data_IF_060864688745
#
_entry.id   IF_060864688745
#
_cell.length_a   1.000
_cell.length_b   1.000
_cell.length_c   1.000
_cell.angle_alpha   90.00
_cell.angle_beta   90.00
_cell.angle_gamma   90.00
#
_symmetry.space_group_name_H-M   'P 1'
#
loop_
_entity.id
_entity.type
_entity.pdbx_description
1 polymer ?
#
# COMPACT_ATOMS: atom_id res chain seq x y z
N UNK A 1 16.98 -9.75 15.70
CA UNK A 1 15.38 -9.92 16.37
C UNK A 1 14.67 -8.76 15.24
N UNK A 2 13.54 -9.00 14.55
CA UNK A 2 12.50 -7.80 13.98
C UNK A 2 12.07 -7.22 15.13
N UNK A 3 11.95 -5.60 14.38
CA UNK A 3 11.08 -4.73 15.70
C UNK A 3 10.09 -3.71 14.63
N UNK A 4 8.84 -3.96 14.32
CA UNK A 4 8.05 -2.76 13.39
C UNK A 4 7.29 -2.22 14.11
N UNK A 5 7.34 -0.91 13.90
CA UNK A 5 7.36 0.01 13.96
C UNK A 5 5.83 0.61 13.21
N UNK A 6 4.76 0.20 13.83
CA UNK A 6 3.46 0.20 12.73
C UNK A 6 2.51 1.89 12.97
N UNK A 7 2.23 2.64 12.06
CA UNK A 7 1.33 3.55 11.82
C UNK A 7 0.28 3.19 11.57
N UNK A 8 -0.99 3.38 12.15
CA UNK A 8 -2.35 3.34 11.62
C UNK A 8 -2.39 3.94 10.33
N UNK A 9 -3.21 3.39 9.63
CA UNK A 9 -3.72 3.69 7.99
C UNK A 9 -1.94 4.13 7.43
N UNK A 10 -1.35 2.92 7.32
CA UNK A 10 -0.17 3.66 6.78
C UNK A 10 0.69 2.49 5.91
N UNK A 11 1.50 2.72 5.24
CA UNK A 11 2.26 2.22 4.50
C UNK A 11 2.95 1.01 5.51
N UNK A 12 3.30 0.78 6.48
CA UNK A 12 3.05 -0.10 7.58
C UNK A 12 2.76 -1.54 7.55
N UNK A 13 1.60 -0.81 7.44
CA UNK A 13 0.67 -2.41 7.13
C UNK A 13 1.00 -3.13 5.95
N UNK A 14 1.45 -3.05 5.06
CA UNK A 14 1.92 -3.69 4.04
C UNK A 14 3.87 -4.70 4.87
N UNK A 15 4.17 -4.04 5.71
CA UNK A 15 5.07 -5.04 6.51
C UNK A 15 5.03 -5.48 7.29
N UNK A 16 3.94 -5.32 7.98
CA UNK A 16 3.17 -6.39 9.22
C UNK A 16 2.29 -7.33 8.21
N UNK A 17 1.65 -7.39 7.25
CA UNK A 17 1.06 -8.44 6.47
C UNK A 17 2.17 -9.47 5.69
N UNK A 18 3.44 -8.18 5.70
CA UNK A 18 4.70 -9.74 4.83
C UNK A 18 5.11 -10.15 5.71
N UNK A 19 4.85 -10.19 7.29
CA UNK A 19 5.90 -10.80 8.44
C UNK A 19 4.73 -11.95 9.17
N UNK A 20 3.48 -11.51 8.48
CA UNK A 20 2.30 -12.55 9.47
C UNK A 20 2.20 -13.26 7.94
N UNK A 21 2.44 -13.54 6.46
CA UNK A 21 2.79 -14.52 5.27
C UNK A 21 4.28 -15.14 5.75
N UNK A 22 5.64 -14.66 6.41
CA UNK A 22 6.36 -15.23 6.58
C UNK A 22 6.76 -16.11 7.88
N UNK A 23 5.60 -15.73 8.49
CA UNK A 23 5.62 -16.39 10.08
C UNK A 23 6.57 -15.81 10.76
N UNK A 24 7.44 -14.64 10.70
CA UNK A 24 8.40 -14.59 11.41
C UNK A 24 8.46 -13.83 12.93
N UNK A 25 9.08 -14.36 14.00
CA UNK A 25 8.96 -13.72 14.96
C UNK A 25 9.40 -12.43 14.82
N UNK A 26 8.61 -11.29 15.52
CA UNK A 26 8.83 -9.83 15.35
C UNK A 26 8.23 -9.40 16.50
N UNK A 27 8.90 -8.43 17.13
CA UNK A 27 7.85 -7.15 17.82
C UNK A 27 7.48 -6.16 17.12
N UNK A 28 5.86 -5.69 17.61
CA UNK A 28 5.45 -4.66 16.68
C UNK A 28 4.80 -3.21 18.27
N UNK A 29 5.10 -2.59 18.08
CA UNK A 29 4.79 -1.12 18.22
C UNK A 29 3.87 -0.55 17.23
N UNK A 30 2.59 -0.04 17.95
CA UNK A 30 1.64 -0.09 17.40
C UNK A 30 1.53 1.98 17.46
N UNK A 31 1.87 2.59 16.65
CA UNK A 31 1.27 4.33 16.78
C UNK A 31 -0.13 4.89 15.96
N UNK A 32 -0.55 5.64 16.82
CA UNK A 32 -1.75 6.25 16.31
C UNK A 32 -1.57 7.67 15.64
N UNK A 33 -2.32 8.12 14.69
CA UNK A 33 -2.00 9.60 14.31
C UNK A 33 -2.75 10.43 14.81
N UNK A 34 -1.81 11.62 14.59
CA UNK A 34 -1.96 13.00 15.75
C UNK A 34 -3.56 12.98 15.06
N UNK A 35 -4.47 14.35 15.70
CA UNK A 35 -5.25 14.80 15.36
C UNK A 35 -5.43 15.53 13.77
N UNK A 36 -4.22 16.00 13.40
CA UNK A 36 -3.77 16.43 12.33
C UNK A 36 -3.44 15.07 11.06
N UNK A 37 -4.08 14.28 11.31
CA UNK A 37 -3.70 12.98 10.24
C UNK A 37 -1.98 12.66 10.18
N UNK A 38 -0.86 13.02 10.81
CA UNK A 38 0.43 13.14 11.19
C UNK A 38 0.65 11.83 11.99
N UNK A 39 2.26 11.20 11.82
CA UNK A 39 2.71 10.21 12.70
C UNK A 39 2.46 11.48 14.15
N UNK A 40 2.83 10.44 15.27
CA UNK A 40 3.55 11.27 16.31
C UNK A 40 4.78 11.68 16.41
N UNK A 41 5.82 12.46 16.99
CA UNK A 41 6.67 12.80 17.24
C UNK A 41 7.45 11.68 18.07
N UNK A 42 6.83 10.68 18.56
CA UNK A 42 7.34 9.44 19.47
C UNK A 42 8.09 8.77 18.12
N UNK A 43 8.01 8.66 16.80
CA UNK A 43 8.24 7.95 16.23
C UNK A 43 9.65 8.70 15.16
N UNK A 44 9.43 10.02 15.18
CA UNK A 44 11.28 10.79 15.26
C UNK A 44 12.26 10.26 15.92
N UNK A 45 11.83 9.43 17.24
CA UNK A 45 12.92 8.95 18.11
C UNK A 45 13.50 7.76 17.94
N UNK A 46 12.94 6.75 16.84
CA UNK A 46 13.16 6.04 16.10
C UNK A 46 14.06 6.07 15.27
N UNK A 47 13.34 6.86 13.85
CA UNK A 47 14.14 7.38 12.90
C UNK A 47 13.34 9.07 12.32
N UNK A 48 14.86 9.77 12.41
CA UNK A 48 14.88 11.20 11.91
C UNK A 48 13.51 11.61 10.79
N UNK A 49 13.53 10.66 9.91
CA UNK A 49 12.08 11.32 8.96
C UNK A 49 11.13 11.21 9.63
N UNK A 50 10.56 10.25 10.90
CA UNK A 50 9.37 9.79 11.95
C UNK A 50 8.36 9.93 10.37
N UNK A 51 8.92 8.81 9.48
CA UNK A 51 7.42 8.13 8.59
C UNK A 51 7.67 6.59 9.17
N UNK A 52 6.72 5.84 8.83
CA UNK A 52 6.47 4.93 8.65
C UNK A 52 6.37 3.86 7.44
N UNK A 53 6.89 2.85 7.27
CA UNK A 53 7.11 1.51 7.81
C UNK A 53 8.63 2.16 8.33
N UNK A 54 8.80 2.04 9.70
CA UNK A 54 10.25 1.07 10.14
C UNK A 54 10.15 0.05 11.03
N UNK A 55 11.14 -0.20 10.44
CA UNK A 55 11.66 -1.74 10.13
C UNK A 55 13.25 -2.18 11.37
N UNK A 56 13.24 -2.27 12.75
CA UNK A 56 14.73 -2.42 13.08
C UNK A 56 14.82 -3.83 13.28
N UNK A 57 16.11 -4.08 12.61
CA UNK A 57 16.54 -5.50 12.05
C UNK A 57 18.39 -5.89 12.58
N UNK A 58 18.63 -6.37 12.60
CA UNK A 58 20.40 -6.65 12.80
C UNK A 58 20.98 -5.91 13.15
N UNK A 59 20.43 -4.69 14.41
CA UNK A 59 21.51 -3.43 14.54
C UNK A 59 21.10 -2.27 13.82
N UNK A 60 20.40 -2.78 12.30
CA UNK A 60 19.97 -1.64 11.61
C UNK A 60 18.38 -0.96 11.72
N UNK A 61 18.13 -0.13 11.23
CA UNK A 61 17.04 1.10 11.18
C UNK A 61 16.47 0.97 9.97
N UNK A 62 15.96 0.02 9.63
CA UNK A 62 15.32 0.32 8.23
C UNK A 62 14.10 0.88 7.55
N UNK A 63 14.03 1.61 6.59
CA UNK A 63 13.00 2.40 5.77
C UNK A 63 12.73 2.19 4.32
N UNK A 64 11.37 2.77 4.20
CA UNK A 64 10.80 2.77 2.65
C UNK A 64 10.33 1.29 2.64
N UNK A 65 9.22 1.02 2.21
CA UNK A 65 8.13 -0.25 2.20
C UNK A 65 8.74 -1.36 1.18
N UNK A 66 9.07 -0.77 -0.11
CA UNK A 66 9.77 -1.68 -0.87
C UNK A 66 11.50 -2.22 -0.62
N UNK A 67 12.15 -1.05 0.09
CA UNK A 67 13.54 -1.99 0.91
C UNK A 67 13.43 -3.12 1.58
N UNK A 68 12.27 -2.74 2.51
CA UNK A 68 11.92 -3.20 3.70
C UNK A 68 11.32 -5.17 3.10
N UNK A 69 10.39 -4.68 2.17
CA UNK A 69 10.27 -6.02 1.79
C UNK A 69 11.35 -6.88 1.08
N UNK A 70 12.02 -6.36 0.34
CA UNK A 70 13.06 -7.14 -0.67
C UNK A 70 14.37 -7.56 0.87
N UNK A 71 14.10 -6.63 1.54
CA UNK A 71 15.09 -7.10 2.78
C UNK A 71 15.14 -8.45 3.29
N UNK A 72 13.50 -8.09 3.62
CA UNK A 72 12.60 -9.44 4.24
C UNK A 72 12.44 -10.91 3.60
N UNK A 73 12.55 -10.65 2.30
CA UNK A 73 12.56 -11.84 1.23
C UNK A 73 13.84 -12.23 1.15
N UNK A 74 14.43 -11.42 0.91
CA UNK A 74 16.40 -12.24 0.84
C UNK A 74 16.84 -12.37 2.36
N UNK A 75 16.14 -11.91 3.42
CA UNK A 75 16.68 -13.07 4.72
C UNK A 75 15.91 -13.94 5.57
N UNK A 76 14.19 -13.80 5.05
CA UNK A 76 13.56 -14.72 6.22
C UNK A 76 12.48 -15.26 5.62
N UNK A 77 12.42 -15.16 4.12
CA UNK A 77 11.67 -15.75 3.12
C UNK A 77 12.77 -17.30 2.59
N UNK A 78 12.74 -17.98 3.33
CA UNK A 78 13.75 -19.30 3.33
C UNK A 78 13.62 -20.08 2.31
N UNK A 79 12.06 -20.21 1.99
CA UNK A 79 11.24 -21.03 0.93
C UNK A 79 11.32 -20.22 -0.63
N UNK A 80 11.49 -19.26 -0.62
CA UNK A 80 11.24 -18.33 -1.47
C UNK A 80 10.05 -18.59 -2.66
N UNK A 81 8.54 -17.84 -1.19
CA UNK A 81 7.53 -18.36 -1.61
C UNK A 81 6.66 -16.99 -2.25
N UNK A 82 7.41 -15.93 -1.70
CA UNK A 82 6.65 -14.32 -1.97
C UNK A 82 7.57 -13.62 -3.08
N UNK A 83 8.53 -14.43 -3.75
CA UNK A 83 9.33 -13.45 -4.78
C UNK A 83 9.49 -15.22 -6.20
N UNK A 84 9.21 -14.13 -7.02
CA UNK A 84 9.32 -15.84 -8.56
C UNK A 84 10.60 -15.70 -8.39
N UNK A 85 11.27 -16.84 -8.79
CA UNK A 85 12.59 -17.52 -8.92
C UNK A 85 13.28 -16.70 -10.05
N UNK A 86 13.95 -16.51 -10.05
CA UNK A 86 15.47 -15.90 -10.95
C UNK A 86 14.74 -16.51 -12.53
N UNK A 87 14.82 -18.20 -11.83
CA UNK A 87 14.56 -19.04 -13.38
C UNK A 87 13.58 -18.56 -14.20
N UNK A 88 12.46 -17.72 -13.70
CA UNK A 88 11.12 -16.94 -14.32
C UNK A 88 11.23 -16.33 -14.87
N UNK A 89 11.90 -16.06 -15.53
CA UNK A 89 11.86 -14.46 -16.23
C UNK A 89 10.77 -13.82 -16.45
N UNK A 90 9.34 -13.82 -16.50
CA UNK A 90 8.33 -13.09 -17.25
C UNK A 90 7.45 -13.42 -15.88
N UNK A 91 7.55 -13.96 -14.78
CA UNK A 91 7.17 -13.89 -13.56
C UNK A 91 7.83 -12.62 -12.67
N UNK A 92 8.95 -12.60 -12.39
CA UNK A 92 10.10 -12.12 -12.33
C UNK A 92 10.33 -10.19 -12.78
N UNK A 93 9.89 -10.53 -14.34
CA UNK A 93 9.10 -9.17 -14.67
C UNK A 93 8.12 -8.11 -14.23
N UNK A 94 7.24 -9.19 -14.56
CA UNK A 94 5.89 -8.66 -13.05
C UNK A 94 6.13 -8.22 -11.63
N UNK A 95 6.52 -9.50 -11.24
CA UNK A 95 6.90 -8.76 -9.68
C UNK A 95 7.69 -7.82 -9.68
N UNK A 96 8.64 -7.40 -10.38
CA UNK A 96 9.57 -6.40 -10.24
C UNK A 96 8.87 -4.92 -10.66
N UNK A 97 8.14 -5.05 -11.89
CA UNK A 97 7.53 -4.10 -12.39
C UNK A 97 5.74 -3.63 -11.26
N UNK A 98 5.56 -4.28 -11.18
CA UNK A 98 4.53 -4.21 -9.90
C UNK A 98 4.96 -3.52 -8.64
N UNK A 99 6.19 -4.29 -7.97
CA UNK A 99 6.46 -3.79 -6.73
C UNK A 99 7.06 -2.49 -6.63
N UNK A 100 7.21 -2.03 -8.06
CA UNK A 100 7.70 -0.69 -8.30
C UNK A 100 6.64 0.50 -8.50
N UNK A 101 5.94 -0.32 -9.61
CA UNK A 101 4.46 0.33 -9.93
C UNK A 101 3.66 1.06 -8.90
N UNK A 102 3.84 0.47 -7.66
CA UNK A 102 2.23 0.82 -7.00
C UNK A 102 2.67 2.28 -5.86
N UNK A 103 4.55 2.42 -5.92
CA UNK A 103 4.17 3.52 -5.41
C UNK A 103 4.57 4.68 -6.78
N UNK A 104 5.41 4.28 -7.71
CA UNK A 104 5.78 5.46 -8.48
C UNK A 104 5.08 5.99 -9.42
N UNK A 105 3.65 4.86 -9.57
CA UNK A 105 2.20 5.51 -10.64
C UNK A 105 0.95 5.48 -10.00
N UNK A 106 1.15 4.64 -8.93
CA UNK A 106 -0.52 4.40 -8.61
C UNK A 106 -0.63 5.63 -7.25
N UNK A 107 0.20 5.62 -6.78
CA UNK A 107 0.18 6.10 -5.24
C UNK A 107 -0.18 7.79 -5.55
N UNK A 108 0.92 8.25 -6.33
CA UNK A 108 1.06 9.92 -6.34
C UNK A 108 -0.37 10.24 -6.74
N UNK A 109 -1.15 10.10 -7.27
CA UNK A 109 -2.35 10.88 -7.61
C UNK A 109 -3.47 10.53 -6.78
N UNK A 110 -3.34 9.02 -6.14
CA UNK A 110 -4.01 8.95 -4.70
C UNK A 110 -3.71 10.36 -3.52
N UNK A 111 -2.63 10.38 -3.35
CA UNK A 111 -2.00 11.09 -2.31
C UNK A 111 -2.65 12.58 -2.75
N UNK A 112 -2.61 12.97 -4.13
CA UNK A 112 -2.66 14.28 -4.57
C UNK A 112 -4.25 14.22 -4.41
N UNK A 113 -5.01 13.15 -4.26
CA UNK A 113 -6.65 13.03 -4.01
C UNK A 113 -6.61 13.76 -2.58
N UNK A 114 -6.21 12.83 -1.54
CA UNK A 114 -5.92 13.15 -0.03
C UNK A 114 -5.70 14.62 0.15
N UNK A 115 -4.63 14.78 -0.87
CA UNK A 115 -4.43 16.26 -0.18
C UNK A 115 -5.16 17.72 -0.70
N UNK A 116 -6.34 17.60 -1.79
CA UNK A 116 -6.97 18.20 -2.16
C UNK A 116 -8.18 18.12 -1.21
N UNK A 117 -8.75 16.97 -1.11
CA UNK A 117 -9.59 16.44 -0.34
C UNK A 117 -9.17 17.21 1.26
N UNK A 118 -8.43 17.34 1.82
CA UNK A 118 -8.03 17.84 3.10
C UNK A 118 -7.96 19.38 2.83
N UNK A 119 -7.55 19.88 1.66
CA UNK A 119 -7.68 21.49 1.89
C UNK A 119 -9.12 21.83 1.58
N UNK A 120 -9.96 21.10 0.98
CA UNK A 120 -11.54 21.53 1.08
C UNK A 120 -12.30 21.01 2.51
N UNK A 121 -12.20 20.31 3.45
CA UNK A 121 -12.09 19.87 4.59
C UNK A 121 -12.06 21.00 5.58
N UNK A 122 -10.66 21.41 5.67
CA UNK A 122 -10.00 22.41 6.30
C UNK A 122 -10.50 23.82 5.35
N UNK A 123 -10.78 24.13 4.32
CA UNK A 123 -11.55 25.91 4.08
C UNK A 123 -12.35 26.39 4.96
N UNK A 124 -12.40 27.66 5.51
CA UNK A 124 -13.02 28.50 5.99
C UNK A 124 -14.38 28.22 4.77
N UNK A 125 -15.42 28.47 5.53
CA UNK A 125 -16.87 28.10 4.81
C UNK A 125 -17.26 29.72 3.53
N UNK A 126 -16.45 30.77 3.44
CA UNK A 126 -16.29 31.58 2.53
C UNK A 126 -16.07 31.35 1.29
N UNK A 127 -14.29 30.27 1.53
CA UNK A 127 -14.01 30.21 0.38
C UNK A 127 -13.98 28.26 0.27
N UNK A 128 -14.80 28.06 0.71
CA UNK A 128 -14.93 26.33 0.54
C UNK A 128 -15.58 26.20 -0.54
N UNK A 129 -16.70 27.18 -1.33
CA UNK A 129 -17.18 26.80 -2.47
C UNK A 129 -15.82 27.00 -3.92
N UNK A 130 -14.92 27.89 -3.74
CA UNK A 130 -13.69 27.53 -4.44
C UNK A 130 -12.56 26.81 -4.17
N UNK A 131 -12.60 26.27 -3.49
CA UNK A 131 -11.72 25.20 -2.98
C UNK A 131 -12.06 23.50 -3.73
N UNK A 132 -13.62 23.71 -3.48
CA UNK A 132 -14.11 22.82 -4.26
C UNK A 132 -14.27 22.68 -5.96
N UNK A 133 -14.23 23.41 -6.13
CA UNK A 133 -13.83 24.25 -7.84
C UNK A 133 -12.53 23.68 -8.16
N UNK A 134 -11.72 24.01 -7.25
CA UNK A 134 -10.35 23.93 -7.64
C UNK A 134 -10.23 21.79 -7.23
N UNK A 135 -10.42 21.29 -6.37
CA UNK A 135 -10.80 19.86 -6.29
C UNK A 135 -11.23 19.14 -7.19
N UNK A 136 -12.52 19.61 -7.59
CA UNK A 136 -12.94 18.84 -9.06
C UNK A 136 -12.03 18.98 -9.88
N UNK A 137 -11.92 19.95 -10.60
CA UNK A 137 -10.78 20.32 -12.01
C UNK A 137 -9.49 19.44 -11.52
N UNK A 138 -8.84 19.72 -10.59
CA UNK A 138 -7.75 18.31 -10.03
C UNK A 138 -8.10 16.77 -10.25
N UNK A 139 -9.55 16.62 -9.76
CA UNK A 139 -9.98 15.01 -9.66
C UNK A 139 -9.98 15.15 -11.34
N UNK A 140 -10.67 15.98 -11.97
CA UNK A 140 -10.82 15.33 -13.01
C UNK A 140 -9.69 15.37 -13.88
N UNK A 141 -8.62 16.49 -14.40
CA UNK A 141 -7.52 16.58 -15.25
C UNK A 141 -6.26 16.11 -14.69
N UNK A 142 -5.94 16.06 -13.56
CA UNK A 142 -4.84 14.89 -13.13
C UNK A 142 -4.96 13.76 -12.68
N UNK A 143 -5.81 13.44 -12.01
CA UNK A 143 -6.14 12.39 -10.81
C UNK A 143 -6.98 10.90 -11.64
N UNK A 144 -8.31 11.37 -11.83
CA UNK A 144 -8.77 10.45 -12.92
C UNK A 144 -8.07 10.10 -14.13
N UNK A 145 -7.53 11.23 -15.20
CA UNK A 145 -6.62 10.83 -16.05
C UNK A 145 -5.39 9.78 -15.71
N UNK A 146 -5.07 10.45 -14.63
CA UNK A 146 -3.55 9.30 -14.43
C UNK A 146 -3.99 7.94 -14.02
N UNK A 147 -4.88 7.75 -13.35
CA UNK A 147 -5.65 6.41 -12.82
C UNK A 147 -6.39 5.74 -13.76
N UNK A 148 -7.13 6.34 -14.45
CA UNK A 148 -7.95 5.39 -15.37
C UNK A 148 -7.19 4.42 -16.54
N UNK A 149 -6.14 4.61 -16.77
CA UNK A 149 -5.44 4.18 -17.81
C UNK A 149 -4.53 3.16 -17.12
N UNK A 150 -4.12 3.39 -15.55
CA UNK A 150 -3.43 2.53 -14.92
C UNK A 150 -4.59 1.69 -14.15
N UNK A 151 -5.71 1.78 -13.80
CA UNK A 151 -6.87 0.83 -14.05
C UNK A 151 -7.20 0.24 -14.77
N UNK A 152 -6.90 0.52 -16.10
CA UNK A 152 -7.59 -0.69 -17.22
C UNK A 152 -6.11 -1.32 -17.58
N UNK A 153 -5.14 -1.00 -17.11
CA UNK A 153 -3.62 -2.03 -17.78
C UNK A 153 -4.09 -3.15 -16.52
N UNK A 154 -3.88 -2.74 -15.17
CA UNK A 154 -4.34 -3.65 -14.03
C UNK A 154 -5.65 -4.68 -14.67
N UNK A 155 -6.07 -4.03 -14.88
CA UNK A 155 -7.81 -5.02 -15.26
C UNK A 155 -7.34 -6.10 -16.36
N UNK A 156 -6.34 -5.30 -16.90
CA UNK A 156 -6.37 -6.32 -18.53
C UNK A 156 -5.09 -7.04 -18.21
N UNK A 157 -4.31 -6.84 -17.17
CA UNK A 157 -3.48 -8.07 -16.52
C UNK A 157 -4.08 -9.12 -15.61
N UNK A 158 -5.07 -8.29 -14.47
CA UNK A 158 -5.77 -9.38 -13.67
C UNK A 158 -6.90 -10.77 -14.41
N UNK A 159 -6.95 -9.95 -15.81
CA UNK A 159 -7.90 -11.16 -16.78
C UNK A 159 -6.81 -12.59 -17.06
N UNK A 160 -5.53 -12.43 -17.30
CA UNK A 160 -4.99 -13.83 -17.88
C UNK A 160 -4.43 -14.01 -15.90
N UNK A 161 -3.71 -13.41 -15.21
CA UNK A 161 -3.24 -13.50 -14.16
C UNK A 161 -3.83 -13.36 -12.84
N UNK A 162 -3.81 -14.52 -12.08
CA UNK A 162 -4.32 -14.40 -10.86
C UNK A 162 -3.95 -13.60 -9.66
N UNK A 163 -2.41 -13.10 -9.93
CA UNK A 163 -1.92 -12.05 -9.09
C UNK A 163 -1.13 -11.53 -9.82
N UNK A 164 -0.21 -10.12 -9.31
CA UNK A 164 0.60 -9.27 -9.91
C UNK A 164 1.76 -9.62 -10.84
N UNK A 165 2.10 -10.60 -10.11
CA UNK A 165 3.46 -11.33 -10.70
C UNK A 165 2.83 -12.77 -11.62
N UNK A 166 2.14 -12.87 -11.43
CA UNK A 166 1.38 -14.29 -12.56
C UNK A 166 0.42 -15.08 -12.07
N UNK A 167 0.63 -16.29 -11.34
CA UNK A 167 -0.30 -17.83 -11.13
C UNK A 167 -0.05 -17.36 -9.25
N UNK A 168 0.82 -17.49 -8.86
CA UNK A 168 0.98 -17.33 -7.48
C UNK A 168 1.26 -16.09 -6.35
N UNK A 169 0.40 -15.62 -5.77
CA UNK A 169 0.77 -14.58 -4.89
C UNK A 169 2.22 -14.16 -4.33
N UNK A 170 2.92 -12.82 -4.28
CA UNK A 170 4.17 -12.38 -4.22
C UNK A 170 4.03 -11.20 -3.41
N UNK A 171 5.05 -10.63 -2.58
CA UNK A 171 4.95 -9.44 -2.38
C UNK A 171 4.86 -8.16 -3.23
N UNK A 172 4.97 -8.49 -4.47
CA UNK A 172 4.13 -7.38 -5.18
C UNK A 172 2.39 -7.04 -5.08
N UNK A 173 1.87 -7.67 -4.64
CA UNK A 173 0.75 -7.65 -4.50
C UNK A 173 0.29 -7.57 -2.96
N UNK A 174 1.34 -7.59 -2.07
CA UNK A 174 1.41 -6.96 -0.43
C UNK A 174 1.75 -5.20 -1.49
N UNK A 175 2.12 -5.16 -1.82
CA UNK A 175 2.71 -4.01 -2.14
C UNK A 175 1.42 -3.24 -3.27
N UNK A 176 1.24 -3.30 -3.73
CA UNK A 176 -0.18 -2.96 -4.57
C UNK A 176 -1.39 -2.70 -3.93
N UNK A 177 -2.08 -3.72 -2.53
CA UNK A 177 -2.94 -3.84 -2.15
C UNK A 177 -3.25 -2.22 -1.27
N UNK A 178 -2.40 -1.67 -0.69
CA UNK A 178 -3.18 -0.37 0.01
C UNK A 178 -3.21 0.55 -1.32
N UNK A 179 -2.56 0.93 -2.09
CA UNK A 179 -2.85 1.66 -3.57
C UNK A 179 -3.93 1.25 -4.04
N UNK A 180 -4.39 -0.01 -4.21
CA UNK A 180 -6.04 -0.40 -4.80
C UNK A 180 -7.13 0.08 -3.69
N UNK A 181 -6.68 -0.90 -2.58
CA UNK A 181 -7.56 -0.47 -1.39
C UNK A 181 -8.17 1.37 -0.96
N UNK A 182 -7.17 1.66 -1.48
CA UNK A 182 -7.56 3.30 -1.17
C UNK A 182 -8.01 3.99 -2.47
N UNK A 183 -7.63 3.48 -3.72
CA UNK A 183 -8.79 3.72 -5.06
C UNK A 183 -10.17 3.01 -4.47
N UNK A 184 -10.26 2.16 -4.52
CA UNK A 184 -11.59 1.66 -3.76
C UNK A 184 -12.64 2.55 -2.78
N UNK A 185 -11.73 3.28 -2.08
CA UNK A 185 -12.12 3.78 -0.97
C UNK A 185 -13.49 5.40 -1.29
N UNK A 186 -14.53 5.13 -0.43
CA UNK A 186 -15.51 6.85 -1.07
C UNK A 186 -16.24 6.04 -2.17
N UNK A 187 -16.35 6.25 -2.97
CA UNK A 187 -17.41 6.41 -4.54
C UNK A 187 -17.27 4.60 -4.78
N UNK A 188 -15.66 4.36 -4.53
CA UNK A 188 -15.31 2.90 -5.02
C UNK A 188 -15.13 2.81 -6.69
N UNK A 189 -14.09 1.61 -7.11
CA UNK A 189 -14.10 1.24 -8.51
C UNK A 189 -15.49 0.94 -8.78
N UNK A 190 -15.53 1.68 -10.08
CA UNK A 190 -16.50 0.72 -10.97
C UNK A 190 -16.95 -0.73 -10.74
N UNK A 191 -17.54 -1.53 -10.28
CA UNK A 191 -17.99 -3.47 -10.34
C UNK A 191 -17.82 -3.49 -12.09
N UNK A 192 -18.06 -3.32 -12.89
CA UNK A 192 -18.52 -3.60 -14.48
C UNK A 192 -17.30 -3.40 -14.80
N UNK A 193 -16.62 -2.70 -14.88
CA UNK A 193 -15.58 -1.82 -15.20
C UNK A 193 -14.27 -2.86 -14.67
N UNK A 194 -13.93 -3.04 -13.14
CA UNK A 194 -12.91 -3.63 -12.83
C UNK A 194 -13.62 -4.43 -12.00
N UNK A 195 -13.54 -5.68 -12.50
CA UNK A 195 -14.56 -6.80 -11.69
C UNK A 195 -13.03 -7.53 -11.46
N UNK A 196 -12.04 -7.27 -12.10
CA UNK A 196 -10.39 -8.41 -12.33
C UNK A 196 -9.90 -7.70 -10.55
N UNK A 197 -9.42 -6.55 -10.53
CA UNK A 197 -9.34 -5.73 -9.62
C UNK A 197 -9.94 -5.93 -8.24
N UNK A 198 -11.33 -5.82 -8.31
CA UNK A 198 -11.82 -6.11 -7.43
C UNK A 198 -11.96 -7.54 -6.46
N UNK A 199 -11.91 -8.61 -7.59
CA UNK A 199 -11.67 -9.88 -7.19
C UNK A 199 -10.33 -9.99 -6.71
N UNK A 200 -9.17 -9.16 -6.91
CA UNK A 200 -8.50 -9.92 -6.65
C UNK A 200 -8.24 -8.71 -4.86
N UNK A 201 -8.42 -7.92 -4.81
CA UNK A 201 -8.69 -7.50 -3.78
C UNK A 201 -9.04 -8.28 -2.66
N UNK A 202 -10.18 -8.98 -3.30
CA UNK A 202 -11.14 -9.78 -1.95
C UNK A 202 -9.92 -10.78 -1.65
N UNK A 203 -9.92 -11.46 -2.68
CA UNK A 203 -8.83 -12.95 -2.70
C UNK A 203 -7.69 -12.23 -1.53
N UNK A 204 -6.88 -11.62 -2.23
CA UNK A 204 -6.01 -10.58 -0.91
C UNK A 204 -6.36 -10.50 0.22
N UNK A 205 -7.81 -9.90 0.66
CA UNK A 205 -8.09 -9.55 2.21
C UNK A 205 -8.44 -11.20 2.84
N UNK A 206 -8.97 -12.13 1.94
CA UNK A 206 -9.46 -13.61 2.39
C UNK A 206 -8.18 -14.60 3.22
N UNK A 207 -6.97 -13.82 2.80
CA UNK A 207 -5.69 -14.58 3.14
C UNK A 207 -5.62 -14.42 4.54
N UNK A 208 -5.63 -15.88 4.83
CA UNK A 208 -5.01 -15.59 6.66
C UNK A 208 -4.41 -14.94 7.41
N UNK A 209 -3.19 -14.72 6.93
CA UNK A 209 -2.20 -13.82 7.05
C UNK A 209 -2.84 -12.56 7.24
N UNK A 210 -3.28 -11.79 6.30
CA UNK A 210 -4.29 -10.94 6.23
C UNK A 210 -4.71 -10.42 7.11
N UNK A 211 -5.74 -10.98 8.03
CA UNK A 211 -6.75 -11.13 8.93
C UNK A 211 -5.93 -10.48 10.30
N UNK A 212 -4.60 -11.88 10.53
CA UNK A 212 -4.05 -11.52 11.36
C UNK A 212 -3.38 -10.21 11.82
N UNK A 213 -2.63 -9.36 10.06
CA UNK A 213 -2.33 -8.37 10.30
C UNK A 213 -3.66 -7.05 10.60
N UNK A 214 -4.49 -7.49 10.22
CA UNK A 214 -6.17 -6.18 10.58
C UNK A 214 -6.34 -6.66 12.48
N UNK A 215 -5.84 -7.77 13.00
CA UNK A 215 -6.32 -7.86 14.20
C UNK A 215 -5.38 -7.53 15.34
N UNK A 216 -4.09 -7.02 14.66
CA UNK A 216 -2.61 -6.76 15.33
C UNK A 216 -2.32 -5.19 14.65
N UNK A 217 -2.75 -4.57 13.95
CA UNK A 217 -2.35 -3.53 13.50
C UNK A 217 -3.25 -2.77 13.32
N UNK A 218 -5.21 -2.83 13.09
CA UNK A 218 -6.25 -2.35 13.00
C UNK A 218 -6.03 -2.09 11.19
N UNK A 219 -8.07 -2.23 11.06
CA UNK A 219 -7.93 -1.84 9.72
C UNK A 219 -7.69 -0.76 8.75
N UNK A 220 -7.07 -1.07 7.73
CA UNK A 220 -7.17 0.43 6.84
C UNK A 220 -8.42 0.70 6.35
N UNK A 221 -8.33 1.99 7.17
CA UNK A 221 -9.68 3.46 6.90
C UNK A 221 -9.17 4.49 6.25
N UNK A 222 -9.91 4.10 5.08
CA UNK A 222 -9.84 5.63 4.24
C UNK A 222 -10.77 6.25 3.85
#
# INVERSE_FOLDING_TARGET
MLHLHHLENSRSFRILWLLEELGADYQLTCYNRTKAYRAPDSLKEVHPLGHAPILEADGRTLIESGFIIEYLLKHYDKEQQFKPSDDNEAAWENYTFWLHFAEASVMPPLVMRLVFTKVVQQSPMLIKPISKKIQAQIEKNMVKSSLDPIFAMMEKHLEDNQWFAGAEFSAADIQMHLPVLGANAGEGLNRKKYANILNWLKRSEERPAFKRSEEKGGRLNF
#
